data_IF_666899200104
#
_entry.id   IF_666899200104
#
_cell.length_a   1.000
_cell.length_b   1.000
_cell.length_c   1.000
_cell.angle_alpha   90.00
_cell.angle_beta   90.00
_cell.angle_gamma   90.00
#
_symmetry.space_group_name_H-M   'P 1'
#
loop_
_entity.id
_entity.type
_entity.pdbx_description
1 polymer ?
#
# COMPACT_ATOMS: atom_id res chain seq x y z
N UNK A 1 10.23 5.68 -5.30
CA UNK A 1 9.15 4.64 -4.71
C UNK A 1 7.90 5.09 -5.57
N UNK A 2 7.35 6.36 -5.30
CA UNK A 2 6.21 7.32 -5.38
C UNK A 2 5.62 6.85 -6.88
N UNK A 3 6.68 7.34 -8.12
CA UNK A 3 6.03 7.91 -8.91
C UNK A 3 5.96 6.25 -10.21
N UNK A 4 6.66 5.34 -9.96
CA UNK A 4 6.32 4.20 -10.32
C UNK A 4 5.02 3.47 -9.26
N UNK A 5 4.85 3.54 -8.52
CA UNK A 5 3.59 2.90 -8.12
C UNK A 5 2.43 3.45 -7.95
N UNK A 6 2.57 5.12 -8.31
CA UNK A 6 1.01 5.87 -9.39
C UNK A 6 0.93 5.14 -10.33
N UNK A 7 2.08 4.95 -11.53
CA UNK A 7 2.22 4.58 -12.31
C UNK A 7 1.50 3.05 -12.56
N UNK A 8 2.09 1.97 -11.70
CA UNK A 8 1.37 0.97 -11.48
C UNK A 8 -0.05 0.87 -11.45
N UNK A 9 -0.36 1.72 -10.22
CA UNK A 9 -1.71 1.89 -10.00
C UNK A 9 -2.50 2.09 -11.55
N UNK A 10 -1.74 3.19 -11.77
CA UNK A 10 -3.06 3.35 -13.12
C UNK A 10 -2.92 2.07 -14.12
N UNK A 11 -1.96 1.30 -14.26
CA UNK A 11 -1.68 -0.14 -15.26
C UNK A 11 -3.01 -1.22 -14.34
N UNK A 12 -2.82 -1.34 -13.36
CA UNK A 12 -3.97 -2.32 -12.66
C UNK A 12 -5.57 -1.32 -12.15
N UNK A 13 -6.07 -0.07 -12.40
CA UNK A 13 -6.79 0.12 -12.85
C UNK A 13 -7.39 0.88 -11.62
N UNK A 14 -6.94 1.75 -11.06
CA UNK A 14 -6.18 2.30 -9.49
C UNK A 14 -6.61 3.74 -10.40
N UNK A 15 -6.31 4.51 -11.65
CA UNK A 15 -6.47 5.26 -12.25
C UNK A 15 -7.74 6.17 -12.40
N UNK A 16 -8.42 6.55 -13.49
CA UNK A 16 -9.24 7.66 -13.74
C UNK A 16 -10.08 6.66 -12.93
N UNK A 17 -11.14 7.41 -11.69
CA UNK A 17 -12.66 6.50 -11.74
C UNK A 17 -13.73 7.82 -11.42
N UNK A 18 -14.46 7.81 -12.17
CA UNK A 18 -15.42 8.47 -11.64
C UNK A 18 -16.57 8.57 -10.29
N UNK A 19 -16.69 9.39 -9.85
CA UNK A 19 -17.31 9.41 -8.93
C UNK A 19 -18.62 9.13 -8.38
N UNK A 20 -19.06 9.92 -9.11
CA UNK A 20 -20.80 10.02 -9.59
C UNK A 20 -21.48 8.80 -10.47
N UNK A 21 -20.77 7.69 -10.48
CA UNK A 21 -21.31 6.74 -11.46
C UNK A 21 -22.69 6.62 -11.53
N UNK A 22 -23.77 6.79 -12.62
CA UNK A 22 -24.67 6.39 -12.74
C UNK A 22 -25.33 7.82 -12.83
N UNK A 23 -24.75 8.94 -12.23
CA UNK A 23 -25.34 10.28 -12.58
C UNK A 23 -25.11 11.35 -13.59
N UNK A 24 -23.28 11.33 -13.77
CA UNK A 24 -23.32 11.46 -14.82
C UNK A 24 -21.75 11.44 -15.28
N UNK A 25 -20.83 12.11 -16.24
CA UNK A 25 -19.46 11.35 -16.57
C UNK A 25 -18.47 12.85 -15.85
N UNK A 26 -18.84 13.74 -15.53
CA UNK A 26 -18.28 14.96 -15.34
C UNK A 26 -17.12 14.88 -14.51
N UNK A 27 -17.19 14.02 -13.21
CA UNK A 27 -16.55 14.11 -11.94
C UNK A 27 -15.74 12.98 -12.07
N UNK A 28 -14.58 13.20 -12.33
CA UNK A 28 -13.35 11.87 -12.51
C UNK A 28 -12.07 12.56 -12.17
N UNK A 29 -11.97 11.49 -10.73
CA UNK A 29 -10.10 11.82 -10.37
C UNK A 29 -9.49 11.12 -10.69
N UNK A 30 -8.46 11.06 -10.67
CA UNK A 30 -6.85 9.90 -10.83
C UNK A 30 -7.23 9.96 -9.49
N UNK A 31 -7.19 8.44 -8.56
CA UNK A 31 -6.74 7.94 -7.64
C UNK A 31 -5.75 6.79 -7.43
N UNK A 32 -5.26 6.69 -8.43
CA UNK A 32 -3.66 5.56 -8.39
C UNK A 32 -2.88 6.46 -7.54
N UNK A 33 -2.79 7.71 -6.91
CA UNK A 33 -2.32 7.97 -5.67
C UNK A 33 -1.92 7.65 -4.62
N UNK A 34 -3.45 7.31 -4.13
CA UNK A 34 -3.89 6.20 -2.98
C UNK A 34 -3.14 4.85 -2.49
N UNK A 35 -2.35 4.59 -3.70
CA UNK A 35 -2.10 3.33 -3.80
C UNK A 35 -0.81 3.29 -2.64
N UNK A 36 0.23 3.89 -3.19
CA UNK A 36 1.83 4.60 -2.45
C UNK A 36 1.54 5.06 -1.39
N UNK A 37 0.02 6.12 -1.19
CA UNK A 37 0.12 6.59 0.30
C UNK A 37 -0.69 5.42 1.29
N UNK A 38 -1.21 4.76 0.76
CA UNK A 38 -1.82 4.01 1.88
C UNK A 38 -0.67 2.76 2.78
N UNK A 39 0.32 2.35 1.51
CA UNK A 39 1.60 1.60 1.89
C UNK A 39 2.52 2.11 2.76
N UNK A 40 3.11 3.21 2.12
CA UNK A 40 3.84 4.14 2.54
C UNK A 40 3.77 4.69 4.21
N UNK A 41 2.18 5.21 3.99
CA UNK A 41 1.67 5.64 5.45
C UNK A 41 2.16 4.24 6.27
N UNK A 42 1.73 3.02 6.28
CA UNK A 42 1.64 1.48 6.86
C UNK A 42 3.04 1.43 7.11
N UNK A 43 3.83 1.36 5.62
CA UNK A 43 5.48 1.16 6.20
C UNK A 43 6.31 2.05 7.32
N UNK A 44 5.72 3.08 7.32
CA UNK A 44 5.99 4.89 8.12
C UNK A 44 6.20 4.56 9.60
N UNK A 45 4.63 3.91 9.83
CA UNK A 45 3.69 3.51 10.97
C UNK A 45 4.84 2.32 11.34
N UNK A 46 4.94 1.26 11.06
CA UNK A 46 5.49 0.31 11.13
C UNK A 46 6.95 0.05 11.69
N UNK A 47 7.72 0.75 10.64
CA UNK A 47 9.02 1.08 10.75
C UNK A 47 9.42 2.26 12.03
N UNK A 48 8.46 2.90 12.46
CA UNK A 48 8.55 3.93 13.72
C UNK A 48 8.32 2.83 14.92
N UNK A 49 6.92 2.24 14.97
CA UNK A 49 6.72 1.72 16.41
C UNK A 49 8.29 0.84 16.53
N UNK A 50 8.76 0.04 15.29
CA UNK A 50 9.86 -1.01 15.22
C UNK A 50 10.96 -0.27 16.07
N UNK A 51 11.12 0.93 15.16
CA UNK A 51 12.81 1.25 15.73
C UNK A 51 12.54 2.25 17.06
N UNK A 52 11.86 3.07 17.24
CA UNK A 52 11.15 3.84 18.33
C UNK A 52 11.22 2.58 19.60
N UNK A 53 11.69 1.50 19.86
CA UNK A 53 11.16 0.80 20.86
C UNK A 53 10.06 0.74 21.55
N UNK A 54 8.73 1.61 20.62
CA UNK A 54 7.52 1.43 21.54
C UNK A 54 6.92 0.31 21.72
N UNK A 55 6.35 -0.16 22.60
CA UNK A 55 5.13 -1.11 22.82
C UNK A 55 5.73 -1.81 23.50
N UNK A 56 5.48 -3.11 23.33
CA UNK A 56 6.21 -4.58 24.17
C UNK A 56 6.66 -5.69 23.17
N UNK A 57 7.02 -6.37 23.47
CA UNK A 57 8.27 -7.48 22.40
C UNK A 57 7.70 -7.62 20.98
N UNK A 58 6.03 -8.04 21.63
CA UNK A 58 5.15 -8.55 20.52
C UNK A 58 4.92 -7.68 19.41
N UNK A 59 4.14 -6.50 20.06
CA UNK A 59 4.32 -4.89 18.77
C UNK A 59 5.44 -4.63 18.40
N UNK A 60 6.61 -4.65 18.88
CA UNK A 60 8.19 -4.77 18.31
C UNK A 60 8.07 -5.76 17.00
N UNK A 61 8.01 -7.34 17.76
CA UNK A 61 8.25 -8.50 16.65
C UNK A 61 7.06 -8.36 15.69
N UNK A 62 6.16 -7.73 15.23
CA UNK A 62 5.04 -7.82 14.60
C UNK A 62 5.34 -6.52 13.60
N UNK A 63 5.86 -5.58 14.19
CA UNK A 63 6.46 -3.93 13.67
C UNK A 63 7.67 -4.55 12.79
N UNK A 64 8.71 -5.16 12.77
CA UNK A 64 9.62 -5.59 12.19
C UNK A 64 8.98 -6.05 11.00
N UNK A 65 8.58 -6.84 11.25
CA UNK A 65 8.33 -8.13 9.90
C UNK A 65 7.18 -7.47 9.19
N UNK A 66 6.42 -6.38 9.42
CA UNK A 66 5.56 -5.72 8.80
C UNK A 66 6.38 -4.71 7.67
N UNK A 67 7.60 -3.96 8.92
CA UNK A 67 7.91 -2.97 8.16
C UNK A 67 8.86 -3.55 7.08
N UNK A 68 9.63 -4.51 7.20
CA UNK A 68 10.08 -5.44 6.24
C UNK A 68 9.18 -5.59 4.61
N UNK A 69 8.25 -6.11 5.57
CA UNK A 69 7.68 -6.90 4.07
C UNK A 69 7.00 -5.98 3.32
N UNK A 70 6.71 -4.50 4.16
CA UNK A 70 6.18 -3.51 3.06
C UNK A 70 7.37 -2.65 2.33
N UNK A 71 8.59 -2.62 2.92
CA UNK A 71 9.82 -2.34 2.05
C UNK A 71 9.93 -3.28 0.56
N UNK A 72 9.88 -4.32 1.19
CA UNK A 72 9.92 -5.18 0.08
C UNK A 72 8.71 -5.14 -1.04
N UNK A 73 7.72 -5.13 -0.24
CA UNK A 73 6.28 -4.92 -1.29
C UNK A 73 6.85 -3.65 -2.40
N UNK A 74 7.00 -2.54 -1.49
CA UNK A 74 7.37 -1.69 -2.05
C UNK A 74 8.41 -1.38 -3.15
N UNK A 75 9.62 -2.13 -3.40
CA UNK A 75 10.82 -2.57 -3.76
C UNK A 75 10.04 -3.02 -4.89
N UNK A 76 9.31 -4.35 -4.38
CA UNK A 76 8.68 -5.12 -5.65
C UNK A 76 7.84 -4.34 -6.86
N UNK A 77 6.96 -3.47 -6.16
CA UNK A 77 6.07 -2.45 -6.85
C UNK A 77 6.78 -1.45 -7.97
N UNK A 78 7.81 -1.30 -7.35
CA UNK A 78 8.68 -0.14 -8.12
C UNK A 78 9.14 -1.03 -9.84
N UNK A 79 9.60 -2.13 -9.25
CA UNK A 79 10.30 -2.95 -9.86
C UNK A 79 9.58 -3.13 -11.12
N UNK A 80 8.61 -4.04 -11.14
CA UNK A 80 6.88 -4.02 -11.49
C UNK A 80 6.45 -3.70 -12.52
N UNK A 81 6.29 -1.94 -11.53
CA UNK A 81 6.26 -1.07 -12.96
C UNK A 81 7.26 -0.53 -14.06
N UNK A 82 8.47 -0.76 -13.86
CA UNK A 82 9.47 -0.18 -14.51
C UNK A 82 9.87 -1.33 -15.90
N UNK A 83 9.18 -2.41 -15.12
CA UNK A 83 9.83 -3.84 -16.26
C UNK A 83 8.12 -3.75 -17.30
N UNK A 84 6.91 -3.16 -16.55
CA UNK A 84 5.38 -3.50 -17.51
C UNK A 84 5.57 -2.72 -18.62
N UNK A 85 6.47 -1.08 -18.02
CA UNK A 85 6.65 0.07 -18.87
C UNK A 85 7.46 -0.52 -20.03
N UNK A 86 8.89 -0.97 -19.55
CA UNK A 86 9.75 -1.10 -20.55
C UNK A 86 9.38 -2.01 -21.74
N UNK A 87 8.42 -3.15 -21.29
CA UNK A 87 7.58 -4.03 -22.64
C UNK A 87 6.27 -3.01 -23.11
N UNK A 88 6.15 -1.98 -23.35
CA UNK A 88 4.89 -1.05 -23.51
C UNK A 88 3.35 -1.66 -23.07
N UNK A 89 3.39 -2.11 -21.93
CA UNK A 89 2.33 -2.47 -21.27
C UNK A 89 1.49 -1.49 -21.03
N UNK A 90 0.05 -1.23 -21.63
CA UNK A 90 -0.65 -0.21 -21.12
C UNK A 90 -1.88 -0.54 -20.00
N UNK A 91 -1.93 -2.06 -19.51
CA UNK A 91 -2.59 -2.76 -18.62
C UNK A 91 -1.30 -3.71 -18.19
N UNK A 92 -1.62 -3.89 -16.91
CA UNK A 92 -1.18 -4.84 -16.06
C UNK A 92 -1.71 -6.37 -16.22
N UNK A 93 -1.00 -7.41 -16.32
CA UNK A 93 -1.54 -8.98 -16.26
C UNK A 93 -1.92 -8.83 -15.02
N UNK A 94 -2.79 -9.84 -14.78
CA UNK A 94 -4.27 -10.03 -13.98
C UNK A 94 -3.55 -10.38 -12.56
N UNK A 95 -2.41 -11.07 -12.82
CA UNK A 95 -1.98 -11.24 -11.37
C UNK A 95 -1.17 -10.32 -10.58
N UNK A 96 -0.66 -9.68 -11.61
CA UNK A 96 -0.17 -7.89 -10.54
C UNK A 96 -1.25 -7.33 -10.31
N UNK A 97 -2.63 -7.00 -10.88
CA UNK A 97 -3.36 -6.42 -10.78
C UNK A 97 -4.33 -7.13 -9.10
N UNK A 98 -4.31 -8.62 -9.25
CA UNK A 98 -5.27 -9.21 -7.97
C UNK A 98 -3.64 -8.43 -7.04
N UNK A 99 -2.99 -9.01 -7.06
CA UNK A 99 -2.28 -8.68 -5.86
C UNK A 99 -2.05 -7.03 -5.49
N UNK A 100 -1.90 -6.07 -6.53
CA UNK A 100 -1.77 -4.67 -6.31
C UNK A 100 -3.57 -4.40 -5.94
N UNK A 101 -4.45 -5.09 -6.12
CA UNK A 101 -5.80 -4.73 -5.53
C UNK A 101 -6.43 -5.73 -4.05
N UNK A 102 -5.42 -5.87 -3.63
CA UNK A 102 -5.20 -6.91 -2.27
C UNK A 102 -4.75 -5.76 -1.03
N UNK A 103 -4.01 -5.17 -1.86
CA UNK A 103 -2.53 -3.84 -1.00
C UNK A 103 -3.74 -3.03 -0.26
N UNK A 104 -4.76 -2.69 -0.64
CA UNK A 104 -5.52 -1.57 0.43
C UNK A 104 -6.47 -2.65 1.41
N UNK A 105 -6.73 -3.47 1.49
CA UNK A 105 -7.31 -4.72 2.51
C UNK A 105 -5.92 -4.91 3.38
N UNK A 106 -5.36 -5.30 2.79
CA UNK A 106 -4.10 -6.16 3.52
C UNK A 106 -3.37 -5.08 4.57
N UNK A 107 -3.08 -3.57 4.20
CA UNK A 107 -2.45 -2.55 4.56
C UNK A 107 -3.07 -2.18 6.04
N UNK A 108 -4.86 -1.97 5.71
CA UNK A 108 -5.77 -1.38 6.71
C UNK A 108 -6.16 -2.98 7.57
N UNK A 109 -5.88 -4.13 7.54
CA UNK A 109 -5.59 -4.89 8.37
C UNK A 109 -4.58 -5.15 9.00
N UNK A 110 -3.72 -5.07 8.52
CA UNK A 110 -2.09 -4.72 9.28
C UNK A 110 -2.07 -3.20 9.87
N UNK A 111 -2.48 -2.60 9.64
CA UNK A 111 -2.59 -0.90 10.48
C UNK A 111 -3.40 -1.34 11.66
N UNK A 112 -4.29 -1.55 11.77
CA UNK A 112 -5.60 -2.12 12.68
C UNK A 112 -4.75 -2.81 14.14
N UNK A 113 -3.91 -4.01 12.92
CA UNK A 113 -3.59 -5.11 14.09
C UNK A 113 -1.99 -4.36 15.17
N UNK A 114 -1.46 -3.85 14.12
CA UNK A 114 -0.56 -3.25 14.63
C UNK A 114 -0.40 -1.90 15.56
N UNK A 115 -1.73 -1.19 15.30
CA UNK A 115 -2.17 -0.21 16.29
C UNK A 115 -2.90 -0.38 17.31
N UNK A 116 -3.26 -1.64 17.09
CA UNK A 116 -4.23 -2.29 18.68
C UNK A 116 -3.03 -3.14 19.57
N UNK A 117 -2.24 -4.06 18.88
CA UNK A 117 -1.42 -4.42 19.96
C UNK A 117 -0.56 -2.82 20.63
N UNK A 118 -0.53 -2.01 19.96
CA UNK A 118 0.67 -0.57 20.58
C UNK A 118 -0.38 -0.17 21.46
N UNK A 119 -1.62 -0.46 21.50
CA UNK A 119 -2.73 0.38 22.31
C UNK A 119 -3.04 -0.73 23.37
N UNK A 120 -3.00 -1.94 23.78
CA UNK A 120 -3.11 -3.10 24.62
C UNK A 120 -1.62 -2.74 25.54
N UNK A 121 -0.86 -2.27 24.83
CA UNK A 121 0.66 -2.34 25.68
C UNK A 121 0.60 -1.40 27.07
N UNK A 122 -0.16 -0.26 26.13
CA UNK A 122 -0.34 1.29 27.39
C UNK A 122 -1.62 0.78 28.12
N UNK A 123 -2.38 0.12 28.23
CA UNK A 123 -3.30 -0.58 28.83
C UNK A 123 -2.89 -1.45 30.01
N UNK A 124 -1.71 -2.23 30.03
CA UNK A 124 -1.13 -2.90 31.06
C UNK A 124 0.38 -2.54 32.07
#
# INVERSE_FOLDING_TARGET
VWSGWVGLGRLTGFGKVNLLPGIGDGWVIDTAITLPIGVEAYAAFALWVWLSGRGSDRAKRFARWSAIGSLVVGAAGQIAYHLLTADHLTKAPWPITMAVACLPVAVLGMGAALAHLVRADHCA
#
